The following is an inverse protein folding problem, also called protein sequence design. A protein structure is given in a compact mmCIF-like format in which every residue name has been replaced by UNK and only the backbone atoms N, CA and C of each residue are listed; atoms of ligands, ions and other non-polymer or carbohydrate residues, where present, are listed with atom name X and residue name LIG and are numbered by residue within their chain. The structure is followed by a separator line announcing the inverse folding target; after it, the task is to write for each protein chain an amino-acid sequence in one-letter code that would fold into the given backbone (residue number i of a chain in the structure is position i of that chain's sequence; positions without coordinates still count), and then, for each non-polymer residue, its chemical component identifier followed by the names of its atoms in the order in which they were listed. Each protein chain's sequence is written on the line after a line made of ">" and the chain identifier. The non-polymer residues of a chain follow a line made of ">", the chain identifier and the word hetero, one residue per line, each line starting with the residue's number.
data_IF_251145319939
#
_entry.id   IF_251145319939
#
_cell.length_a   1.000
_cell.length_b   1.000
_cell.length_c   1.000
_cell.angle_alpha   90.00
_cell.angle_beta   90.00
_cell.angle_gamma   90.00
#
_symmetry.space_group_name_H-M   'P 1'
#
loop_
_entity.id
_entity.type
_entity.pdbx_description
1 polymer ?
#
# COMPACT_ATOMS: atom_id res chain seq x y z
N UNK A 1 3.42 4.61 21.52
CA UNK A 1 4.04 3.27 21.77
C UNK A 1 3.27 3.07 22.62
N UNK A 2 2.91 1.86 23.41
CA UNK A 2 2.26 1.22 24.36
C UNK A 2 2.84 1.99 25.42
N UNK A 3 1.48 2.04 26.67
CA UNK A 3 1.60 2.50 27.70
C UNK A 3 2.95 1.78 28.35
N UNK A 4 3.58 0.58 28.11
CA UNK A 4 4.31 -0.07 29.00
C UNK A 4 5.46 0.66 28.44
N UNK A 5 5.83 1.08 27.34
CA UNK A 5 7.16 1.21 26.73
C UNK A 5 7.21 2.62 27.09
N UNK A 6 6.19 3.79 27.29
CA UNK A 6 6.20 4.86 27.43
C UNK A 6 6.35 4.91 28.75
N UNK A 7 5.89 4.44 29.54
CA UNK A 7 6.63 4.15 31.13
C UNK A 7 7.31 4.20 31.47
N UNK A 8 8.40 2.79 30.50
CA UNK A 8 9.90 2.37 30.86
C UNK A 8 10.96 3.33 30.23
N UNK A 9 10.52 4.53 29.04
CA UNK A 9 11.14 5.64 28.48
C UNK A 9 11.45 6.67 29.63
N UNK A 10 10.58 7.27 30.31
CA UNK A 10 10.18 8.21 31.50
C UNK A 10 11.27 7.00 32.65
N UNK A 11 11.34 6.09 32.73
CA UNK A 11 12.24 5.83 33.52
C UNK A 11 13.68 6.12 33.64
N UNK A 12 13.78 6.17 32.03
CA UNK A 12 15.42 6.35 31.18
C UNK A 12 15.80 7.98 31.46
N UNK A 13 14.71 8.64 31.91
CA UNK A 13 15.01 9.84 31.61
C UNK A 13 14.82 10.85 30.16
N UNK A 14 13.95 10.12 29.32
CA UNK A 14 13.39 10.24 27.89
C UNK A 14 12.50 11.28 28.26
N UNK A 15 12.74 13.03 28.18
CA UNK A 15 11.54 13.87 28.33
C UNK A 15 10.71 14.08 27.35
N UNK A 16 10.72 13.67 26.06
CA UNK A 16 9.79 13.82 24.90
C UNK A 16 9.17 12.48 24.92
N UNK A 17 8.50 11.96 25.76
CA UNK A 17 7.69 10.35 25.58
C UNK A 17 6.05 10.58 25.16
N UNK A 18 6.04 10.02 23.79
CA UNK A 18 4.32 10.12 23.42
C UNK A 18 3.77 8.87 23.32
N UNK A 19 2.79 8.39 24.04
CA UNK A 19 1.60 7.66 23.72
C UNK A 19 1.22 7.60 22.72
N UNK A 20 1.31 6.50 21.55
CA UNK A 20 0.28 6.22 20.51
C UNK A 20 -1.16 5.40 20.69
N UNK A 21 -1.62 5.68 21.29
CA UNK A 21 -3.00 5.43 21.61
C UNK A 21 -3.59 3.91 20.85
N UNK A 22 -3.05 4.34 19.42
CA UNK A 22 -4.01 3.14 18.44
C UNK A 22 -2.70 1.94 18.52
N UNK A 23 -1.54 1.92 19.02
CA UNK A 23 -0.59 1.01 18.92
C UNK A 23 0.47 0.57 18.13
N UNK A 24 1.46 -0.08 18.41
CA UNK A 24 2.41 0.30 16.91
C UNK A 24 1.88 -0.50 15.90
N UNK A 25 0.88 -1.50 15.99
CA UNK A 25 0.45 -2.22 14.63
C UNK A 25 0.10 -1.03 13.45
N UNK A 26 -0.98 -0.18 14.26
CA UNK A 26 -1.53 0.99 13.69
C UNK A 26 -0.66 1.62 13.27
N UNK A 27 0.21 1.84 14.40
CA UNK A 27 1.09 3.26 13.44
C UNK A 27 2.13 2.42 12.51
N UNK A 28 2.99 0.93 12.19
CA UNK A 28 2.51 0.19 11.10
C UNK A 28 2.35 -0.12 9.92
N UNK A 29 0.64 0.27 10.15
CA UNK A 29 -0.56 0.31 9.38
C UNK A 29 -0.44 1.57 8.62
N UNK A 30 0.08 2.35 9.50
CA UNK A 30 -0.07 4.34 8.84
C UNK A 30 1.05 4.53 7.91
N UNK A 31 2.33 3.46 7.73
CA UNK A 31 3.51 3.54 6.46
C UNK A 31 4.69 4.73 7.68
N UNK A 32 3.87 4.73 9.06
CA UNK A 32 4.94 5.45 9.62
C UNK A 32 6.28 5.04 9.68
N UNK A 33 7.52 5.75 9.87
CA UNK A 33 9.15 5.23 10.31
C UNK A 33 8.58 4.40 11.35
N UNK A 34 10.01 3.29 11.50
CA UNK A 34 10.28 2.33 12.66
C UNK A 34 11.55 2.28 12.63
N UNK A 35 12.26 2.02 14.06
CA UNK A 35 13.56 2.02 13.88
C UNK A 35 13.73 0.58 14.91
N UNK A 36 14.90 -0.26 14.66
CA UNK A 36 15.78 -1.35 15.22
C UNK A 36 15.64 -2.57 13.50
N UNK A 37 16.35 -3.43 14.55
CA UNK A 37 17.31 -4.61 13.43
C UNK A 37 15.53 -5.06 12.24
N UNK A 38 14.64 -5.13 12.16
CA UNK A 38 13.45 -5.07 11.68
C UNK A 38 13.08 -3.69 10.73
N UNK A 39 13.78 -2.68 11.33
CA UNK A 39 13.08 -1.85 10.23
C UNK A 39 13.82 -1.54 8.68
N UNK A 40 14.80 -1.70 8.56
CA UNK A 40 15.43 -2.08 7.61
C UNK A 40 15.24 -3.18 6.22
N UNK A 41 14.27 -3.89 7.10
CA UNK A 41 13.86 -4.96 6.02
C UNK A 41 12.66 -4.36 5.39
N UNK A 42 12.85 -4.93 3.92
CA UNK A 42 11.70 -4.32 2.95
C UNK A 42 10.26 -5.07 3.28
N UNK A 43 9.12 -3.94 2.95
CA UNK A 43 7.90 -4.24 3.57
C UNK A 43 6.93 -3.95 2.44
N UNK A 44 5.59 -3.87 2.30
CA UNK A 44 4.85 -3.60 1.25
C UNK A 44 5.04 -2.67 1.02
N UNK A 45 4.92 -1.45 2.03
CA UNK A 45 4.60 0.15 1.96
C UNK A 45 5.91 0.60 1.01
N UNK A 46 7.42 0.35 1.95
CA UNK A 46 8.53 0.67 1.27
C UNK A 46 8.74 0.37 0.04
N UNK A 47 8.55 -0.61 -0.53
CA UNK A 47 8.82 -1.49 -1.61
C UNK A 47 7.01 -0.84 -2.66
N UNK A 48 6.00 -0.41 -2.64
CA UNK A 48 5.10 0.30 -3.39
C UNK A 48 5.40 1.24 -3.83
N UNK A 49 5.10 1.45 -5.55
CA UNK A 49 5.16 2.98 -6.16
C UNK A 49 4.14 3.30 -6.06
N UNK A 50 4.48 4.84 -5.32
CA UNK A 50 3.67 6.02 -4.56
C UNK A 50 3.32 6.84 -6.08
N UNK A 51 3.53 6.69 -7.23
CA UNK A 51 3.84 7.61 -8.42
C UNK A 51 2.33 7.18 -9.22
N UNK A 52 1.78 6.16 -8.81
CA UNK A 52 0.59 5.54 -9.62
C UNK A 52 -0.54 6.74 -9.76
N UNK A 53 -1.07 6.49 -10.99
CA UNK A 53 -2.36 7.45 -11.19
C UNK A 53 -3.62 7.37 -10.07
N UNK A 54 -3.70 8.15 -10.01
CA UNK A 54 -5.32 8.61 -9.17
C UNK A 54 -6.50 9.23 -9.58
N UNK A 55 -7.53 8.76 -9.71
CA UNK A 55 -8.71 9.13 -9.94
C UNK A 55 -10.05 9.24 -9.03
N UNK A 56 -11.20 9.53 -9.48
CA UNK A 56 -12.13 9.92 -8.65
C UNK A 56 -13.45 8.74 -9.50
N UNK A 57 -14.55 8.20 -8.99
CA UNK A 57 -15.49 7.53 -9.58
C UNK A 57 -16.38 8.40 -10.60
N UNK A 58 -16.60 9.82 -10.57
CA UNK A 58 -17.06 10.64 -11.63
C UNK A 58 -16.65 10.92 -12.85
N UNK A 59 -14.70 10.29 -12.73
CA UNK A 59 -13.81 10.80 -13.94
C UNK A 59 -14.53 10.38 -14.74
N UNK A 60 -14.04 10.53 -16.08
CA UNK A 60 -14.66 9.84 -17.58
C UNK A 60 -13.40 9.01 -18.05
N UNK A 61 -13.73 7.80 -17.78
CA UNK A 61 -12.33 6.30 -18.60
C UNK A 61 -11.42 6.96 -19.30
N UNK A 62 -11.94 7.58 -20.62
CA UNK A 62 -10.78 8.42 -21.51
C UNK A 62 -9.93 8.88 -20.61
N UNK A 63 -10.05 10.29 -20.54
CA UNK A 63 -9.35 11.04 -20.09
C UNK A 63 -8.36 10.32 -18.85
N UNK A 64 -8.54 9.51 -17.57
CA UNK A 64 -8.46 8.60 -16.87
C UNK A 64 -7.27 7.63 -17.38
N UNK A 65 -7.55 7.26 -18.93
CA UNK A 65 -6.48 6.08 -19.68
C UNK A 65 -5.38 7.27 -20.19
N UNK A 66 -5.48 7.95 -20.45
CA UNK A 66 -4.94 9.02 -21.68
C UNK A 66 -3.21 9.06 -20.72
N UNK A 67 -3.70 9.81 -19.06
CA UNK A 67 -3.11 10.27 -17.87
C UNK A 67 -2.11 8.82 -17.74
N UNK A 68 -2.65 8.10 -17.42
CA UNK A 68 -2.43 6.74 -16.94
C UNK A 68 -1.13 6.52 -17.97
N UNK A 69 -1.52 6.33 -19.43
CA UNK A 69 -0.80 5.58 -20.59
C UNK A 69 0.40 6.87 -20.62
N UNK A 70 0.25 8.30 -20.65
CA UNK A 70 1.17 9.08 -20.54
C UNK A 70 2.28 9.32 -19.53
N UNK A 71 1.82 8.86 -18.14
CA UNK A 71 2.49 8.66 -16.90
C UNK A 71 3.57 6.93 -17.32
N UNK A 72 3.17 6.82 -18.24
CA UNK A 72 3.85 4.95 -18.20
C UNK A 72 3.43 3.74 -17.58
N UNK A 73 2.12 3.98 -17.07
CA UNK A 73 1.44 3.57 -16.15
C UNK A 73 0.06 2.66 -16.60
N UNK A 74 0.21 0.94 -16.75
CA UNK A 74 -1.28 0.33 -16.84
C UNK A 74 -2.37 0.17 -15.97
N UNK A 75 -2.07 0.87 -15.05
CA UNK A 75 -2.78 0.77 -13.61
C UNK A 75 -3.50 2.14 -13.12
N UNK A 76 -4.99 2.40 -12.51
CA UNK A 76 -4.99 3.67 -11.82
C UNK A 76 -5.81 2.95 -10.60
N UNK A 77 -5.70 4.19 -9.46
CA UNK A 77 -6.61 3.61 -8.35
C UNK A 77 -7.55 4.79 -8.28
N UNK A 78 -9.00 4.36 -7.56
CA UNK A 78 -9.93 5.00 -7.89
C UNK A 78 -10.22 5.25 -6.10
N UNK A 79 -10.08 6.45 -6.07
CA UNK A 79 -10.06 6.83 -4.52
C UNK A 79 -11.47 7.83 -4.43
N UNK A 80 -12.11 8.09 -3.15
CA UNK A 80 -13.01 8.93 -2.96
C UNK A 80 -12.41 10.55 -2.20
N UNK A 81 -12.89 10.90 -1.75
CA UNK A 81 -12.03 12.38 -1.54
C UNK A 81 -11.52 12.62 -0.24
N UNK A 82 -11.06 11.69 0.50
CA UNK A 82 -10.24 11.36 1.45
C UNK A 82 -9.38 10.17 0.91
N UNK A 83 -8.78 9.81 -0.58
CA UNK A 83 -7.84 9.49 -0.59
C UNK A 83 -8.26 7.78 -0.54
N UNK A 84 -8.96 7.58 0.52
CA UNK A 84 -9.32 6.18 0.11
C UNK A 84 -9.89 5.08 -0.81
N UNK A 85 -9.18 4.11 -0.85
CA UNK A 85 -9.31 3.04 -1.96
C UNK A 85 -11.14 2.58 -2.71
N UNK A 86 -11.38 2.94 -3.55
CA UNK A 86 -12.96 2.28 -3.39
C UNK A 86 -12.65 1.46 -4.38
N UNK A 87 -12.19 1.54 -6.02
CA UNK A 87 -11.21 0.99 -6.49
C UNK A 87 -10.31 0.74 -7.44
N UNK A 88 -9.83 0.02 -8.63
CA UNK A 88 -9.05 -0.01 -9.43
C UNK A 88 -9.20 -0.19 -11.06
N UNK A 89 -8.25 0.59 -11.84
CA UNK A 89 -8.57 0.34 -13.28
C UNK A 89 -7.50 -0.41 -13.57
N UNK A 90 -7.73 -1.95 -14.04
CA UNK A 90 -6.33 -2.06 -14.90
C UNK A 90 -6.41 -2.03 -16.36
N UNK A 91 -4.87 -2.60 -16.95
CA UNK A 91 -5.03 -2.43 -18.63
C UNK A 91 -6.49 -2.81 -19.54
N UNK A 92 -7.01 -4.10 -18.63
CA UNK A 92 -8.71 -4.45 -19.39
C UNK A 92 -9.75 -3.38 -18.97
N UNK A 93 -9.86 -2.97 -17.94
CA UNK A 93 -10.91 -1.97 -17.28
C UNK A 93 -10.51 -0.50 -18.15
N UNK A 94 -8.92 -0.01 -18.44
CA UNK A 94 -8.75 1.08 -18.94
C UNK A 94 -9.11 1.13 -20.19
N UNK A 95 -9.01 0.09 -21.29
CA UNK A 95 -9.34 -0.32 -22.75
C UNK A 95 -10.83 -0.24 -22.67
N UNK A 96 -11.87 -0.01 -21.70
CA UNK A 96 -13.29 0.17 -22.39
C UNK A 96 -13.46 1.60 -22.82
N UNK A 97 -14.61 1.99 -22.99
CA UNK A 97 -15.49 2.80 -23.74
C UNK A 97 -15.04 3.89 -23.36
N UNK A 98 -14.62 5.19 -23.84
CA UNK A 98 -13.90 6.67 -23.10
C UNK A 98 -15.01 7.25 -22.69
N UNK A 99 -16.09 7.11 -22.89
CA UNK A 99 -17.42 8.05 -22.65
C UNK A 99 -17.89 7.26 -20.89
N UNK A 100 -17.66 6.62 -20.68
CA UNK A 100 -17.85 6.00 -19.47
C UNK A 100 -17.37 6.41 -18.25
N UNK A 101 -18.29 6.73 -17.07
CA UNK A 101 -17.64 7.17 -15.70
C UNK A 101 -16.64 6.02 -15.42
N UNK A 102 -15.73 6.24 -14.71
CA UNK A 102 -14.92 5.48 -13.61
C UNK A 102 -15.44 4.66 -12.79
N UNK A 103 -16.52 5.25 -12.45
CA UNK A 103 -17.78 4.19 -11.36
C UNK A 103 -18.11 2.85 -12.31
N UNK A 104 -18.46 2.94 -13.40
CA UNK A 104 -19.32 1.87 -14.02
C UNK A 104 -17.84 0.92 -14.78
N UNK A 105 -17.13 1.42 -14.92
CA UNK A 105 -15.47 0.49 -15.51
C UNK A 105 -14.68 -0.41 -14.63
N UNK A 106 -14.72 0.36 -13.41
CA UNK A 106 -13.50 -0.08 -12.41
C UNK A 106 -13.77 -1.42 -11.97
N UNK A 107 -13.16 -2.39 -11.39
CA UNK A 107 -13.57 -3.27 -10.49
C UNK A 107 -13.60 -2.44 -8.70
N UNK A 108 -14.70 -2.63 -8.07
CA UNK A 108 -14.73 -2.03 -7.00
C UNK A 108 -14.34 -3.40 -6.16
N UNK A 109 -13.67 -2.31 -4.70
CA UNK A 109 -13.34 -3.35 -3.53
C UNK A 109 -11.96 -4.15 -3.71
N UNK A 110 -10.83 -3.80 -4.32
CA UNK A 110 -9.81 -4.44 -4.85
C UNK A 110 -9.21 -5.16 -3.30
N UNK A 111 -8.69 -6.33 -3.21
CA UNK A 111 -7.91 -6.92 -2.38
C UNK A 111 -6.91 -6.32 -1.86
N UNK A 112 -6.77 -5.57 -1.04
CA UNK A 112 -5.41 -4.53 0.23
C UNK A 112 -4.90 -5.04 0.42
N UNK A 113 -3.63 -4.48 0.91
CA UNK A 113 -2.41 -5.12 1.86
C UNK A 113 -1.93 -3.82 2.88
N UNK A 114 -1.75 -4.17 4.39
CA UNK A 114 -1.11 -3.10 5.24
C UNK A 114 0.71 -2.76 4.90
N UNK A 115 0.71 -1.70 5.19
CA UNK A 115 2.60 -1.11 4.45
C UNK A 115 3.43 -2.13 5.33
N UNK A 116 3.10 -2.74 6.27
CA UNK A 116 3.86 -3.71 7.38
C UNK A 116 4.05 -4.73 6.75
N UNK A 117 3.16 -5.22 5.57
CA UNK A 117 3.57 -6.70 5.63
C UNK A 117 4.80 -7.14 4.96
N UNK A 118 5.42 -8.09 5.58
CA UNK A 118 6.85 -8.44 4.98
C UNK A 118 6.74 -8.51 3.55
N UNK A 119 7.83 -7.91 2.96
CA UNK A 119 8.03 -8.10 1.53
C UNK A 119 7.72 -9.80 0.95
N UNK A 120 8.16 -10.67 1.74
CA UNK A 120 8.80 -11.94 1.51
C UNK A 120 6.79 -12.75 1.84
N UNK A 121 5.98 -12.21 2.47
CA UNK A 121 4.69 -12.64 2.27
C UNK A 121 3.99 -11.94 1.33
N UNK A 122 4.31 -10.94 0.91
CA UNK A 122 3.81 -9.93 -0.29
C UNK A 122 4.59 -11.47 -1.42
N UNK A 123 5.59 -11.51 -2.06
CA UNK A 123 6.01 -12.02 -2.85
C UNK A 123 5.22 -13.76 -2.93
N UNK A 124 5.22 -13.91 -1.72
CA UNK A 124 4.72 -15.64 -1.50
C UNK A 124 3.13 -15.73 -2.17
N UNK A 125 2.19 -14.85 -1.39
CA UNK A 125 0.94 -14.50 -1.69
C UNK A 125 0.81 -14.04 -2.86
N UNK A 126 1.31 -12.78 -3.67
CA UNK A 126 0.97 -12.45 -4.74
C UNK A 126 0.95 -13.65 -5.94
N UNK A 127 2.49 -14.50 -5.75
CA UNK A 127 2.13 -15.18 -6.94
C UNK A 127 1.64 -16.99 -6.86
N UNK A 128 1.41 -17.18 -5.55
CA UNK A 128 0.25 -17.99 -5.36
C UNK A 128 -1.30 -17.89 -5.34
N UNK A 129 -1.63 -16.62 -5.52
CA UNK A 129 -2.70 -15.98 -6.23
C UNK A 129 -2.66 -15.45 -7.48
N UNK A 130 -1.64 -15.79 -8.07
CA UNK A 130 -1.45 -14.93 -9.32
C UNK A 130 -2.12 -13.73 -9.75
N UNK A 131 -1.58 -12.95 -8.72
CA UNK A 131 -1.53 -10.90 -8.66
C UNK A 131 -0.59 -10.36 -9.18
N UNK A 132 -1.21 -9.66 -10.23
CA UNK A 132 0.30 -8.79 -10.88
C UNK A 132 0.54 -7.20 -9.74
N UNK A 133 -1.09 -7.06 -9.50
CA UNK A 133 -0.45 -6.17 -8.30
C UNK A 133 -1.61 -6.08 -6.93
N UNK A 134 -1.36 -5.13 -6.76
CA UNK A 134 -2.27 -5.15 -5.33
C UNK A 134 -2.06 -3.42 -4.45
N UNK A 135 -3.06 -2.89 -4.47
CA UNK A 135 -2.59 -1.29 -3.66
C UNK A 135 -2.75 -1.42 -2.23
N UNK A 136 -1.66 -0.95 -1.75
CA UNK A 136 -1.53 -0.84 -0.33
C UNK A 136 -2.00 0.19 0.62
N UNK A 137 -2.41 -0.18 1.37
CA UNK A 137 -3.20 0.61 2.47
C UNK A 137 -3.40 1.01 3.77
N UNK A 138 -2.98 2.20 4.23
CA UNK A 138 -3.32 2.61 5.69
C UNK A 138 -4.62 2.18 6.48
N UNK A 139 -4.75 1.93 7.92
CA UNK A 139 -5.43 0.79 8.71
C UNK A 139 -6.75 1.73 8.44
N UNK A 140 -7.13 3.10 7.98
CA UNK A 140 -8.23 4.19 7.13
C UNK A 140 -8.42 3.62 6.13
N UNK A 141 -7.79 3.12 5.54
CA UNK A 141 -8.13 2.64 4.00
C UNK A 141 -7.44 3.50 2.89
N UNK A 142 -6.42 4.26 3.22
CA UNK A 142 -6.19 5.62 2.47
C UNK A 142 -5.23 5.10 1.47
N UNK A 143 -5.09 5.35 0.32
CA UNK A 143 -3.82 4.56 -0.51
C UNK A 143 -2.65 5.25 -0.13
N UNK A 144 -1.48 3.97 0.24
CA UNK A 144 0.11 3.87 0.70
C UNK A 144 0.74 4.19 -1.06
N UNK A 145 0.21 3.09 -1.69
CA UNK A 145 1.09 2.91 -3.33
C UNK A 145 0.41 1.86 -3.82
N UNK A 146 0.90 1.36 -5.23
CA UNK A 146 0.70 0.31 -5.30
C UNK A 146 2.04 -0.86 -5.54
N UNK A 147 1.87 -2.16 -4.83
CA UNK A 147 3.19 -2.94 -5.35
C UNK A 147 2.66 -4.26 -6.29
N UNK A 148 3.52 -4.20 -7.01
CA UNK A 148 3.71 -4.68 -8.23
C UNK A 148 4.50 -6.38 -7.59
N UNK A 149 3.68 -7.29 -8.18
CA UNK A 149 4.70 -8.88 -7.86
C UNK A 149 5.81 -8.74 -8.11
N UNK A 150 6.74 -8.45 -9.45
CA UNK A 150 7.98 -8.44 -10.02
C UNK A 150 8.90 -7.45 -8.81
N UNK A 151 8.12 -6.72 -8.74
CA UNK A 151 8.58 -5.61 -7.17
C UNK A 151 9.09 -6.29 -5.88
N UNK A 152 8.44 -7.05 -6.07
CA UNK A 152 7.93 -7.98 -4.36
C UNK A 152 8.35 -9.23 -4.09
N UNK A 153 8.62 -9.67 -5.30
CA UNK A 153 10.07 -11.06 -6.05
C UNK A 153 11.24 -10.51 -5.80
N UNK A 154 11.35 -9.59 -6.75
CA UNK A 154 12.75 -9.26 -6.75
C UNK A 154 13.85 -8.65 -5.26
N UNK A 155 12.44 -8.10 -4.62
CA UNK A 155 13.34 -7.50 -3.13
C UNK A 155 13.37 -8.63 -2.34
N UNK A 156 12.31 -9.25 -2.61
CA UNK A 156 12.44 -10.77 -1.38
C UNK A 156 13.66 -11.58 -2.21
N UNK A 157 14.11 -11.74 -3.02
CA UNK A 157 14.90 -12.62 -3.70
C UNK A 157 16.53 -11.58 -3.05
N UNK A 158 16.03 -10.19 -2.85
CA UNK A 158 17.57 -9.48 -2.25
C UNK A 158 17.36 -9.45 -1.13
N UNK A 159 16.77 -10.21 -0.16
CA UNK A 159 16.60 -10.11 1.34
C UNK A 159 16.19 -11.51 1.74
N UNK A 160 17.32 -12.42 2.10
CA UNK A 160 17.77 -13.47 2.55
C UNK A 160 17.23 -13.90 3.41
N UNK A 161 17.59 -12.97 4.83
CA UNK A 161 17.02 -12.44 6.12
C UNK A 161 15.36 -11.83 6.32
N UNK A 162 14.56 -12.02 4.98
CA UNK A 162 13.57 -11.78 5.28
C UNK A 162 12.01 -12.76 5.78
N UNK A 163 11.90 -12.53 7.05
CA UNK A 163 11.24 -13.70 7.65
C UNK A 163 9.74 -13.62 7.42
N UNK A 164 9.06 -14.55 7.43
CA UNK A 164 7.97 -14.92 6.51
C UNK A 164 6.87 -14.23 7.58
N UNK A 165 6.84 -14.16 9.11
CA UNK A 165 5.86 -13.47 9.62
C UNK A 165 6.57 -12.31 10.45
N UNK A 166 6.16 -11.40 10.86
CA UNK A 166 6.77 -10.65 12.03
C UNK A 166 6.04 -10.56 13.07
N UNK A 167 5.52 -11.63 13.72
CA UNK A 167 4.75 -11.72 14.99
C UNK A 167 5.15 -13.30 15.26
#
# INVERSE_FOLDING_TARGET
>A
MSPRAAARLEQLDFTEVHEYSAGKLDWMAAGLATEGENAARPRAGTVARTDVPICGVDDRLGDVRERTQAAGWDVAVVTNASRVVVGMLRAQELAGDADVLVERAMRPGPSTFRPYVPIKEMADYMSEHKLDSSPITTSDGSLAGVLFRADAVREAEGCPDCVRKMI
#
